data_IF_541939891539
#
_entry.id   IF_541939891539
#
_cell.length_a   1.000
_cell.length_b   1.000
_cell.length_c   1.000
_cell.angle_alpha   90.00
_cell.angle_beta   90.00
_cell.angle_gamma   90.00
#
_symmetry.space_group_name_H-M   'P 1'
#
loop_
_entity.id
_entity.type
_entity.pdbx_description
1 polymer ?
#
# COMPACT_ATOMS: atom_id res chain seq x y z
N UNK A 1 -22.43 3.09 -5.05
CA UNK A 1 -21.33 2.18 -4.61
C UNK A 1 -19.99 2.14 -3.66
N UNK A 2 -20.43 1.71 -2.63
CA UNK A 2 -19.31 2.21 -0.96
C UNK A 2 -18.63 0.50 -1.05
N UNK A 3 -17.04 1.21 -0.78
CA UNK A 3 -16.02 0.55 -0.99
C UNK A 3 -15.94 0.04 1.06
N UNK A 4 -15.98 -0.97 1.04
CA UNK A 4 -16.32 -1.75 2.70
C UNK A 4 -14.41 -1.27 3.05
N UNK A 5 -14.36 -0.62 3.91
CA UNK A 5 -12.83 -0.29 4.62
C UNK A 5 -12.48 -1.73 4.86
N UNK A 6 -10.94 -1.65 4.71
CA UNK A 6 -10.05 -3.01 4.84
C UNK A 6 -9.63 -2.59 6.20
N UNK A 7 -9.83 -3.77 7.21
CA UNK A 7 -9.60 -4.01 8.48
C UNK A 7 -8.05 -4.57 8.64
N UNK A 8 -7.16 -4.51 7.60
CA UNK A 8 -5.94 -4.89 7.91
C UNK A 8 -5.04 -4.46 9.07
N UNK A 9 -4.21 -5.45 9.98
CA UNK A 9 -3.62 -4.51 11.17
C UNK A 9 -2.33 -3.25 10.17
N UNK A 10 -2.65 -2.46 10.63
CA UNK A 10 -1.27 -1.82 10.38
C UNK A 10 -0.49 -1.29 11.19
N UNK A 11 0.78 -1.82 11.81
CA UNK A 11 1.23 -1.97 12.61
C UNK A 11 1.65 -0.27 13.07
N UNK A 12 1.29 -0.37 14.52
CA UNK A 12 2.14 0.79 15.50
C UNK A 12 3.20 1.69 15.37
N UNK A 13 3.50 2.66 15.19
CA UNK A 13 4.51 3.62 14.97
C UNK A 13 5.69 3.11 16.02
N UNK A 14 5.53 2.69 17.06
CA UNK A 14 5.99 2.70 18.56
C UNK A 14 6.73 1.36 18.39
N UNK A 15 6.02 0.51 17.93
CA UNK A 15 6.50 -0.75 18.40
C UNK A 15 7.76 -1.02 17.04
N UNK A 16 7.21 -0.24 16.18
CA UNK A 16 8.32 0.05 14.86
C UNK A 16 9.86 0.48 15.31
N UNK A 17 9.45 1.35 15.89
CA UNK A 17 10.83 2.43 16.26
C UNK A 17 11.52 1.31 17.48
N UNK A 18 10.68 1.52 18.34
CA UNK A 18 11.89 0.21 19.51
C UNK A 18 12.33 -1.70 19.03
N UNK A 19 11.70 -1.28 17.90
CA UNK A 19 12.09 -2.63 16.72
C UNK A 19 13.77 -2.39 16.25
N UNK A 20 13.82 -1.12 15.90
CA UNK A 20 15.02 -0.40 15.04
C UNK A 20 15.90 0.10 16.17
N UNK A 21 15.45 0.51 17.45
CA UNK A 21 16.21 1.07 18.23
C UNK A 21 17.39 0.08 18.43
N UNK A 22 17.88 -1.07 18.45
CA UNK A 22 18.37 -2.26 18.42
C UNK A 22 19.44 -2.27 17.07
N UNK A 23 19.54 -1.81 16.00
CA UNK A 23 20.15 -1.13 14.66
C UNK A 23 20.88 -0.58 15.18
N UNK A 24 22.33 -1.01 14.26
CA UNK A 24 23.61 0.00 14.24
C UNK A 24 23.77 0.65 12.91
N UNK A 25 23.33 0.17 11.81
CA UNK A 25 22.94 0.76 10.72
C UNK A 25 21.29 0.87 9.94
N UNK A 26 21.31 1.99 9.91
CA UNK A 26 19.79 1.83 9.04
C UNK A 26 19.90 2.51 7.43
N UNK A 27 19.15 1.95 6.62
CA UNK A 27 18.73 2.61 5.41
C UNK A 27 17.37 2.01 4.85
N UNK A 28 16.71 3.55 4.45
CA UNK A 28 15.43 4.10 4.18
C UNK A 28 15.38 3.77 2.45
N UNK A 29 14.57 2.97 2.11
CA UNK A 29 14.23 2.70 0.71
C UNK A 29 12.78 3.46 0.24
N UNK A 30 12.66 4.33 -0.31
CA UNK A 30 11.37 5.26 -1.03
C UNK A 30 10.86 4.35 -2.23
N UNK A 31 9.78 4.17 -2.01
CA UNK A 31 9.46 3.45 -3.43
C UNK A 31 8.70 4.73 -4.13
N UNK A 32 9.02 5.60 -5.04
CA UNK A 32 7.94 6.63 -5.46
C UNK A 32 7.10 5.90 -6.57
N UNK A 33 5.66 6.79 -6.32
CA UNK A 33 4.69 6.60 -6.88
C UNK A 33 4.41 4.70 -6.92
N UNK A 34 4.55 4.05 -5.72
CA UNK A 34 4.22 2.72 -5.26
C UNK A 34 3.06 2.57 -5.65
N UNK A 35 1.82 3.02 -5.71
CA UNK A 35 0.50 2.93 -5.43
C UNK A 35 0.24 2.47 -7.13
N UNK A 36 1.09 3.12 -7.85
CA UNK A 36 1.18 3.22 -9.81
C UNK A 36 1.93 1.84 -9.94
N UNK A 37 2.48 0.94 -8.91
CA UNK A 37 2.69 -0.09 -9.40
C UNK A 37 1.94 -1.00 -9.10
N UNK A 38 0.70 -0.67 -8.38
CA UNK A 38 0.18 -1.83 -7.73
C UNK A 38 -1.04 -2.08 -8.73
N UNK A 39 -1.03 -3.00 -9.68
CA UNK A 39 -2.44 -3.69 -10.57
C UNK A 39 -3.56 -3.77 -9.55
N UNK A 40 -5.20 -3.41 -9.47
CA UNK A 40 -6.11 -3.30 -9.63
C UNK A 40 -6.43 -4.81 -10.26
N UNK A 41 -7.42 -4.70 -9.64
CA UNK A 41 -7.98 -6.61 -10.03
C UNK A 41 -8.97 -6.03 -10.68
N UNK A 42 -9.18 -6.29 -12.00
CA UNK A 42 -9.49 -6.61 -13.30
C UNK A 42 -11.55 -6.56 -13.17
N UNK A 43 -11.65 -7.03 -11.74
CA UNK A 43 -13.45 -6.40 -11.55
C UNK A 43 -13.28 -5.53 -10.72
N UNK A 44 -12.54 -4.76 -10.38
CA UNK A 44 -12.70 -3.67 -9.38
C UNK A 44 -12.42 -2.09 -10.13
N UNK A 45 -11.93 -2.65 -11.72
CA UNK A 45 -11.60 -1.23 -12.58
C UNK A 45 -12.53 -0.38 -12.52
N UNK A 46 -13.07 -0.84 -12.42
CA UNK A 46 -14.63 0.20 -12.97
C UNK A 46 -15.63 0.95 -11.74
N UNK A 47 -14.65 0.32 -10.68
CA UNK A 47 -14.95 1.41 -9.19
C UNK A 47 -13.75 2.38 -8.81
N UNK A 48 -12.57 2.34 -9.35
CA UNK A 48 -11.66 3.34 -9.88
C UNK A 48 -11.90 4.57 -10.90
N UNK A 49 -13.25 4.60 -11.46
CA UNK A 49 -13.33 5.38 -12.69
C UNK A 49 -13.49 6.12 -12.31
N UNK A 50 -12.49 7.20 -12.81
CA UNK A 50 -12.76 9.07 -12.98
C UNK A 50 -13.13 9.34 -14.05
N UNK A 51 -14.09 10.19 -13.48
CA UNK A 51 -15.05 11.41 -14.87
C UNK A 51 -14.33 12.79 -15.17
N UNK A 52 -13.75 13.07 -16.34
CA UNK A 52 -13.51 14.34 -16.63
C UNK A 52 -14.97 14.79 -17.25
N UNK A 53 -14.67 15.95 -17.84
CA UNK A 53 -15.91 16.68 -18.84
C UNK A 53 -16.14 15.93 -19.81
N UNK A 54 -15.04 15.25 -20.66
CA UNK A 54 -15.74 14.95 -21.91
C UNK A 54 -15.41 13.18 -21.75
N UNK A 55 -14.80 12.54 -20.86
CA UNK A 55 -15.03 11.45 -20.85
C UNK A 55 -14.70 10.71 -19.43
N UNK A 56 -14.91 9.13 -19.36
CA UNK A 56 -14.65 8.65 -17.89
C UNK A 56 -13.52 7.56 -18.37
N UNK A 57 -12.31 7.39 -17.49
CA UNK A 57 -11.60 6.32 -17.31
C UNK A 57 -11.36 5.72 -16.53
N UNK A 58 -11.01 4.67 -16.51
CA UNK A 58 -10.66 3.71 -15.31
C UNK A 58 -8.88 3.39 -15.09
N UNK A 59 -8.75 3.18 -14.04
CA UNK A 59 -7.15 2.62 -13.39
C UNK A 59 -7.16 1.42 -13.68
N UNK A 60 -5.99 1.13 -14.46
CA UNK A 60 -5.49 -0.43 -14.04
C UNK A 60 -4.32 -0.04 -13.20
N UNK A 61 -4.14 0.36 -12.80
CA UNK A 61 -3.06 0.82 -11.65
C UNK A 61 -3.75 0.53 -10.51
N UNK A 62 -2.88 1.24 -9.29
CA UNK A 62 -3.94 2.03 -7.85
C UNK A 62 -3.91 2.96 -8.35
N UNK A 63 -4.62 3.95 -8.27
CA UNK A 63 -4.28 5.45 -8.18
C UNK A 63 -4.54 6.13 -6.68
N UNK A 64 -4.05 7.30 -6.44
CA UNK A 64 -4.30 8.15 -5.20
C UNK A 64 -5.50 8.32 -4.81
N UNK A 65 -6.35 7.98 -3.56
CA UNK A 65 -7.32 8.22 -2.70
C UNK A 65 -8.50 7.19 -2.95
N UNK A 66 -7.89 6.12 -3.01
CA UNK A 66 -9.20 4.35 -2.69
C UNK A 66 -8.76 4.42 -1.05
N UNK A 67 -9.77 4.74 -0.21
CA UNK A 67 -9.71 4.20 1.41
C UNK A 67 -8.50 3.10 1.43
N UNK A 68 -9.03 1.70 0.53
CA UNK A 68 -7.65 0.67 1.20
C UNK A 68 -6.47 1.06 -0.09
N UNK A 69 -6.09 2.24 -0.47
CA UNK A 69 -4.79 2.15 -1.00
C UNK A 69 -3.69 1.79 -0.05
N UNK A 70 -3.87 2.28 1.66
CA UNK A 70 -2.47 1.67 2.01
C UNK A 70 -2.41 0.71 2.99
N UNK A 71 -3.89 0.14 2.91
CA UNK A 71 -3.56 -1.27 3.44
C UNK A 71 -3.17 -2.20 2.63
N UNK A 72 -3.63 -1.73 0.99
CA UNK A 72 -3.58 -2.72 -0.10
C UNK A 72 -1.88 -2.99 -0.31
N UNK A 73 -1.38 -1.60 -0.33
CA UNK A 73 0.05 -1.29 -0.28
C UNK A 73 0.85 -2.11 0.76
N UNK A 74 0.54 -2.32 2.47
CA UNK A 74 0.98 -2.79 3.34
C UNK A 74 0.81 -4.22 3.13
N UNK A 75 -0.33 -5.01 2.84
CA UNK A 75 -0.15 -6.17 2.34
C UNK A 75 0.26 -6.91 1.29
N UNK A 76 0.78 -5.94 0.33
CA UNK A 76 1.79 -6.36 -0.82
C UNK A 76 3.30 -6.10 -0.66
N UNK A 77 3.46 -5.32 0.56
CA UNK A 77 4.75 -5.25 1.09
C UNK A 77 5.13 -6.16 1.79
N UNK A 78 4.04 -6.71 2.83
CA UNK A 78 3.96 -7.58 3.80
C UNK A 78 4.03 -9.22 3.25
N UNK A 79 3.89 -8.83 1.81
CA UNK A 79 3.85 -10.79 1.02
C UNK A 79 5.59 -10.79 0.37
N UNK A 80 5.65 -9.40 -0.09
CA UNK A 80 7.30 -9.33 -0.84
C UNK A 80 8.46 -9.70 0.03
N UNK A 81 8.23 -8.53 1.22
CA UNK A 81 9.17 -8.80 2.43
C UNK A 81 8.98 -9.87 3.58
N UNK A 82 7.88 -10.75 2.97
CA UNK A 82 7.23 -12.08 4.57
C UNK A 82 8.38 -12.77 4.84
N UNK A 83 9.53 -12.89 4.08
CA UNK A 83 10.84 -13.87 4.88
C UNK A 83 11.74 -12.98 5.47
N UNK A 84 11.86 -11.52 5.43
CA UNK A 84 12.61 -9.90 5.86
C UNK A 84 11.92 -9.43 6.63
N UNK A 85 10.58 -9.39 6.88
CA UNK A 85 10.28 -8.48 8.32
C UNK A 85 10.04 -9.53 9.66
N UNK A 86 10.03 -8.41 10.11
CA UNK A 86 10.42 -8.69 11.81
C UNK A 86 11.94 -9.45 12.12
N UNK A 87 12.40 -9.40 11.03
CA UNK A 87 14.09 -9.80 11.25
C UNK A 87 14.96 -8.54 11.41
N UNK A 88 15.19 -7.61 9.84
CA UNK A 88 15.45 -6.45 9.53
C UNK A 88 14.83 -5.61 8.79
N UNK A 89 13.25 -6.04 8.27
CA UNK A 89 12.91 -5.20 7.28
C UNK A 89 11.77 -4.46 7.98
N UNK A 90 11.43 -3.38 8.26
CA UNK A 90 10.03 -2.20 8.63
C UNK A 90 9.16 -2.23 7.56
N UNK A 91 7.99 -2.43 7.69
CA UNK A 91 7.20 -1.52 6.36
C UNK A 91 5.76 -0.59 6.72
#
# INVERSE_FOLDING_TARGET
MVTIKSRYPIRRADKLIDQLRKARFYSKIDLQGVYHQIRVVAADCHKTASRTRYRSFEYVFMPFGPTNAPTTFQMTMNQIFSSLVDKFVII
#
